data_IF_748039628084
#
_entry.id   IF_748039628084
#
_cell.length_a   1.000
_cell.length_b   1.000
_cell.length_c   1.000
_cell.angle_alpha   90.00
_cell.angle_beta   90.00
_cell.angle_gamma   90.00
#
_symmetry.space_group_name_H-M   'P 1'
#
loop_
_entity.id
_entity.type
_entity.pdbx_description
1 polymer ?
#
# COMPACT_ATOMS: atom_id res chain seq x y z
N UNK A 1 17.86 -20.21 7.34
CA UNK A 1 16.91 -20.23 8.48
C UNK A 1 16.68 -18.51 8.67
N UNK A 2 17.35 -18.05 9.18
CA UNK A 2 16.69 -16.57 9.27
C UNK A 2 16.52 -15.91 8.55
N UNK A 3 16.63 -15.69 7.14
CA UNK A 3 16.44 -15.38 5.51
C UNK A 3 14.41 -16.05 5.50
N UNK A 4 14.37 -17.28 6.21
CA UNK A 4 13.41 -18.18 5.89
C UNK A 4 12.14 -17.44 7.33
N UNK A 5 12.58 -17.21 7.61
CA UNK A 5 11.25 -16.75 9.50
C UNK A 5 11.03 -15.20 9.04
N UNK A 6 11.99 -14.77 8.37
CA UNK A 6 11.70 -12.77 7.87
C UNK A 6 10.71 -12.89 7.06
N UNK A 7 11.08 -14.04 5.95
CA UNK A 7 10.36 -13.82 4.56
C UNK A 7 8.68 -14.28 4.84
N UNK A 8 8.75 -15.41 5.63
CA UNK A 8 7.21 -15.84 6.09
C UNK A 8 6.61 -14.65 7.04
N UNK A 9 7.09 -14.04 7.79
CA UNK A 9 6.75 -13.03 8.38
C UNK A 9 5.94 -11.68 7.52
N UNK A 10 6.57 -11.68 6.48
CA UNK A 10 6.49 -10.49 5.54
C UNK A 10 5.21 -11.39 4.26
N UNK A 11 5.42 -12.59 4.52
CA UNK A 11 4.46 -13.32 3.75
C UNK A 11 2.72 -12.87 4.82
N UNK A 12 3.13 -13.55 5.74
CA UNK A 12 1.79 -13.60 6.61
C UNK A 12 1.21 -12.14 6.51
N UNK A 13 1.48 -10.86 6.94
CA UNK A 13 1.88 -9.73 6.87
C UNK A 13 0.88 -9.29 5.66
N UNK A 14 1.45 -9.33 4.89
CA UNK A 14 0.98 -8.49 3.26
C UNK A 14 0.04 -9.93 2.90
N UNK A 15 -0.07 -11.34 2.98
CA UNK A 15 -1.63 -11.92 3.19
C UNK A 15 -2.52 -11.52 3.35
N UNK A 16 -2.46 -11.12 4.87
CA UNK A 16 -3.76 -10.58 5.60
C UNK A 16 -4.18 -8.91 5.07
N UNK A 17 -3.30 -8.44 4.61
CA UNK A 17 -4.03 -7.25 3.67
C UNK A 17 -4.60 -7.36 2.18
N UNK A 18 -4.75 -8.88 1.69
CA UNK A 18 -5.46 -9.06 0.89
C UNK A 18 -6.78 -10.39 0.82
N UNK A 19 -6.24 -10.94 1.79
CA UNK A 19 -7.32 -11.85 2.57
C UNK A 19 -8.15 -11.67 3.05
N UNK A 20 -8.39 -10.47 3.39
CA UNK A 20 -9.58 -9.76 4.20
C UNK A 20 -10.75 -9.35 3.44
N UNK A 21 -10.26 -9.01 2.50
CA UNK A 21 -10.95 -8.19 1.12
C UNK A 21 -12.17 -8.94 0.53
N UNK A 22 -11.26 -10.42 0.96
CA UNK A 22 -13.03 -11.60 -0.30
C UNK A 22 -13.59 -11.69 1.08
N UNK A 23 -13.21 -11.54 2.49
CA UNK A 23 -14.00 -11.98 3.40
C UNK A 23 -15.45 -10.78 4.10
N UNK A 24 -15.12 -9.65 3.62
CA UNK A 24 -15.61 -8.84 3.79
C UNK A 24 -17.20 -8.83 3.50
N UNK A 25 -17.59 -9.31 2.37
CA UNK A 25 -19.05 -9.58 2.32
C UNK A 25 -20.06 -10.49 3.45
N UNK A 26 -18.92 -11.81 3.93
CA UNK A 26 -19.19 -12.98 4.57
C UNK A 26 -18.88 -12.21 6.10
N UNK A 27 -18.36 -11.15 6.56
CA UNK A 27 -18.06 -10.23 7.66
C UNK A 27 -19.75 -9.20 8.00
N UNK A 28 -20.18 -8.68 7.21
CA UNK A 28 -21.19 -7.81 6.72
C UNK A 28 -22.42 -9.26 7.10
N UNK A 29 -22.59 -10.15 7.04
CA UNK A 29 -23.65 -11.21 7.06
C UNK A 29 -23.54 -11.09 8.64
N UNK A 30 -22.08 -11.69 8.80
CA UNK A 30 -22.12 -12.21 10.23
C UNK A 30 -22.54 -11.23 11.28
N UNK A 31 -22.10 -10.16 11.03
CA UNK A 31 -22.80 -8.85 12.03
C UNK A 31 -24.08 -8.27 11.82
N UNK A 32 -24.71 -8.74 11.41
CA UNK A 32 -26.57 -8.51 11.16
C UNK A 32 -26.76 -7.80 12.34
N UNK A 33 -27.28 -6.56 12.01
CA UNK A 33 -28.37 -6.24 13.43
C UNK A 33 -29.87 -6.25 13.07
N UNK A 34 -30.79 -6.68 13.59
CA UNK A 34 -32.06 -6.12 13.28
C UNK A 34 -32.77 -7.32 11.96
N UNK A 35 -32.05 -8.10 11.35
CA UNK A 35 -31.72 -8.69 10.32
C UNK A 35 -31.31 -8.09 9.02
N UNK A 36 -30.51 -7.20 9.18
CA UNK A 36 -30.19 -6.53 7.54
C UNK A 36 -28.47 -6.76 7.73
N UNK A 37 -27.40 -6.94 7.08
CA UNK A 37 -26.26 -7.10 7.05
C UNK A 37 -25.28 -5.47 7.38
N UNK A 38 -24.63 -5.62 7.85
CA UNK A 38 -23.67 -4.02 8.47
C UNK A 38 -23.68 -3.58 7.42
N UNK A 39 -23.40 -2.41 7.31
CA UNK A 39 -23.56 -1.28 6.42
C UNK A 39 -21.91 -1.45 5.45
N UNK A 40 -21.98 -1.37 4.27
CA UNK A 40 -20.73 -1.29 3.55
C UNK A 40 -19.41 -0.27 4.30
N UNK A 41 -20.87 0.94 4.95
CA UNK A 41 -19.83 2.08 5.15
C UNK A 41 -19.03 1.78 6.83
N UNK A 42 -19.55 0.89 7.56
CA UNK A 42 -19.22 0.07 8.60
C UNK A 42 -17.92 -1.10 9.00
N UNK A 43 -18.01 -1.70 7.33
CA UNK A 43 -17.18 -2.87 7.00
C UNK A 43 -15.71 -2.32 6.51
N UNK A 44 -16.33 -1.03 5.63
CA UNK A 44 -14.85 -0.72 5.42
C UNK A 44 -14.40 -0.20 6.34
N UNK A 45 -13.98 0.05 7.67
CA UNK A 45 -13.19 0.25 8.97
C UNK A 45 -12.13 -0.86 9.15
N UNK A 46 -12.77 -2.04 9.01
CA UNK A 46 -11.93 -3.15 9.12
C UNK A 46 -10.44 -2.60 8.02
N UNK A 47 -10.41 -2.50 6.96
CA UNK A 47 -9.84 -2.15 6.08
C UNK A 47 -8.81 -0.72 6.07
N UNK A 48 -9.66 0.27 6.30
CA UNK A 48 -9.26 1.89 6.75
C UNK A 48 -8.46 1.34 7.61
N UNK A 49 -9.12 1.48 9.18
CA UNK A 49 -8.77 1.55 10.27
C UNK A 49 -6.85 0.58 9.82
N UNK A 50 -6.69 -0.34 9.55
CA UNK A 50 -5.77 -1.32 9.51
C UNK A 50 -4.59 0.39 8.67
N UNK A 51 -5.03 0.26 7.54
CA UNK A 51 -4.85 0.75 6.62
C UNK A 51 -3.64 2.00 7.06
N UNK A 52 -4.73 3.03 7.70
CA UNK A 52 -3.88 4.05 8.62
C UNK A 52 -3.39 3.73 9.49
N UNK A 53 -3.61 2.88 10.66
CA UNK A 53 -2.37 2.80 11.76
C UNK A 53 -0.84 2.52 10.85
N UNK A 54 -1.03 1.42 10.02
CA UNK A 54 0.34 0.97 9.16
C UNK A 54 0.74 2.37 8.84
N UNK A 55 0.48 3.06 7.90
CA UNK A 55 0.61 4.01 7.55
C UNK A 55 1.16 5.43 8.43
N UNK A 56 0.70 5.17 9.96
CA UNK A 56 0.98 6.10 10.26
C UNK A 56 2.61 5.82 11.27
N UNK A 57 2.11 4.85 11.66
CA UNK A 57 3.35 3.83 12.00
C UNK A 57 4.78 3.26 11.70
N UNK A 58 4.53 3.08 10.58
CA UNK A 58 5.76 2.26 9.64
C UNK A 58 7.14 3.18 10.01
N UNK A 59 7.10 4.22 10.05
CA UNK A 59 7.82 5.64 9.60
C UNK A 59 8.42 4.75 11.37
N UNK A 60 7.53 5.41 12.18
CA UNK A 60 7.92 6.00 13.85
C UNK A 60 8.43 4.45 14.07
N UNK A 61 7.71 3.44 14.05
CA UNK A 61 8.31 2.18 14.45
C UNK A 61 9.60 1.45 13.56
N UNK A 62 9.98 2.15 12.40
CA UNK A 62 11.18 1.50 11.96
C UNK A 62 12.26 2.53 12.42
N UNK A 63 12.20 3.78 12.97
CA UNK A 63 13.05 4.38 13.78
C UNK A 63 13.46 3.86 15.14
N UNK A 64 12.17 3.41 15.84
CA UNK A 64 12.49 2.62 16.82
C UNK A 64 13.55 1.57 17.02
N UNK A 65 13.32 0.63 16.04
CA UNK A 65 13.88 -0.11 15.56
C UNK A 65 15.60 0.21 15.36
N UNK A 66 15.68 0.86 14.63
CA UNK A 66 16.99 1.61 14.72
C UNK A 66 17.55 1.68 16.26
N UNK A 67 16.86 2.24 16.85
CA UNK A 67 16.92 2.72 18.52
C UNK A 67 17.39 1.37 19.25
N UNK A 68 16.40 0.76 19.43
CA UNK A 68 16.47 -0.45 20.42
C UNK A 68 16.65 -2.12 19.74
N UNK A 69 17.22 -1.53 18.48
CA UNK A 69 17.50 -3.17 17.51
C UNK A 69 16.47 -3.76 17.23
N UNK A 70 16.43 -3.97 16.00
CA UNK A 70 15.75 -4.40 15.16
C UNK A 70 15.07 -5.67 15.46
N UNK A 71 15.71 -6.48 16.08
CA UNK A 71 15.00 -8.05 16.57
C UNK A 71 13.85 -8.18 17.41
N UNK A 72 14.21 -7.16 18.55
CA UNK A 72 13.00 -6.85 19.61
C UNK A 72 12.01 -6.48 19.12
N UNK A 73 12.12 -5.09 18.22
CA UNK A 73 10.97 -4.79 17.69
C UNK A 73 10.18 -5.56 16.59
N UNK A 74 10.74 -6.76 15.84
CA UNK A 74 10.26 -7.25 14.97
C UNK A 74 9.64 -8.48 15.75
N UNK A 75 10.14 -8.85 16.94
CA UNK A 75 10.04 -10.12 16.90
C UNK A 75 8.83 -9.38 18.26
N UNK A 76 8.45 -8.70 18.96
CA UNK A 76 7.34 -8.02 19.81
C UNK A 76 6.00 -7.52 18.51
N UNK A 77 6.51 -7.22 17.46
CA UNK A 77 5.38 -7.21 16.48
C UNK A 77 4.72 -8.16 15.82
N UNK A 78 5.52 -9.12 15.78
CA UNK A 78 5.27 -10.77 15.40
C UNK A 78 4.36 -10.69 16.56
N UNK A 79 4.97 -11.03 17.81
CA UNK A 79 3.74 -11.36 18.59
C UNK A 79 2.17 -10.21 18.58
N UNK A 80 2.26 -9.26 18.84
CA UNK A 80 1.18 -8.38 18.80
C UNK A 80 0.24 -8.61 17.29
N UNK A 81 0.65 -8.80 16.41
CA UNK A 81 -0.02 -9.13 15.02
C UNK A 81 -0.79 -10.34 15.45
N UNK A 82 0.04 -11.60 15.73
CA UNK A 82 -0.73 -12.38 15.85
C UNK A 82 -1.84 -12.72 17.18
N UNK A 83 -1.41 -11.97 18.08
CA UNK A 83 -2.43 -11.87 19.25
C UNK A 83 -3.69 -11.06 19.03
N UNK A 84 -3.20 -10.11 17.77
CA UNK A 84 -4.49 -9.05 17.33
C UNK A 84 -5.05 -9.92 16.31
N UNK A 85 -4.50 -10.78 15.50
CA UNK A 85 -5.21 -12.12 14.88
C UNK A 85 -6.53 -13.36 15.58
N UNK A 86 -5.97 -13.05 16.26
CA UNK A 86 -6.74 -13.96 17.61
C UNK A 86 -8.08 -13.21 18.04
N UNK A 87 -8.06 -11.84 18.56
CA UNK A 87 -8.81 -10.86 19.06
C UNK A 87 -9.43 -10.97 17.59
N UNK A 88 -9.33 -10.62 16.57
CA UNK A 88 -9.87 -10.61 15.11
C UNK A 88 -10.71 -11.49 14.71
N UNK A 89 -10.49 -12.85 15.27
CA UNK A 89 -11.57 -13.92 15.50
C UNK A 89 -12.40 -14.30 16.01
N UNK A 90 -11.88 -13.99 17.00
CA UNK A 90 -13.09 -13.98 18.36
C UNK A 90 -14.12 -12.67 18.56
N UNK A 91 -13.64 -11.41 17.67
CA UNK A 91 -14.69 -10.00 18.05
C UNK A 91 -15.87 -10.35 17.69
N UNK A 92 -16.80 -10.31 19.06
CA UNK A 92 -18.27 -10.67 18.77
C UNK A 92 -18.62 -9.30 18.19
N UNK A 93 -18.82 -8.21 18.03
CA UNK A 93 -19.02 -6.96 17.69
C UNK A 93 -17.86 -6.34 16.42
N UNK A 94 -18.91 -5.89 15.09
CA UNK A 94 -17.46 -5.54 14.10
C UNK A 94 -16.88 -4.05 15.06
N UNK A 95 -16.92 -3.46 15.63
CA UNK A 95 -16.24 -2.16 16.44
C UNK A 95 -15.10 -2.97 17.26
N UNK A 96 -15.34 -4.19 17.55
CA UNK A 96 -14.23 -5.23 18.72
C UNK A 96 -13.02 -5.45 17.48
N UNK A 97 -14.04 -5.68 16.31
CA UNK A 97 -12.88 -6.35 15.42
C UNK A 97 -12.30 -4.91 14.90
N UNK A 98 -12.84 -4.07 14.32
CA UNK A 98 -11.87 -2.54 13.89
C UNK A 98 -10.65 -2.35 14.93
N UNK A 99 -11.04 -2.41 16.07
CA UNK A 99 -10.19 -2.06 17.19
C UNK A 99 -8.78 -2.86 17.44
N UNK A 100 -9.26 -4.66 17.08
CA UNK A 100 -8.13 -5.63 17.00
C UNK A 100 -7.57 -5.72 15.62
N UNK A 101 -8.12 -4.67 14.31
CA UNK A 101 -7.21 -4.59 13.44
C UNK A 101 -6.23 -3.37 13.54
N UNK A 102 -6.83 -2.28 14.15
CA UNK A 102 -5.88 -1.47 14.75
C UNK A 102 -4.56 -1.76 15.31
N UNK A 103 -4.57 -2.67 16.56
CA UNK A 103 -3.33 -3.47 16.87
C UNK A 103 -2.46 -4.24 16.01
N UNK A 104 -3.37 -4.89 15.15
CA UNK A 104 -2.66 -5.97 14.38
C UNK A 104 -2.19 -5.10 13.52
N UNK A 105 -2.37 -4.01 13.03
CA UNK A 105 -1.67 -3.16 11.95
C UNK A 105 -0.34 -2.41 12.93
N UNK A 106 -0.39 -2.06 14.05
CA UNK A 106 0.73 -1.43 14.78
C UNK A 106 1.61 -2.81 14.55
N UNK A 107 1.33 -4.15 14.85
CA UNK A 107 2.23 -5.48 14.99
C UNK A 107 2.80 -5.38 13.15
N UNK A 108 1.61 -5.18 12.38
CA UNK A 108 2.66 -4.70 11.00
C UNK A 108 3.14 -3.88 10.87
N UNK A 109 2.85 -2.74 11.04
CA UNK A 109 4.23 -1.67 11.26
C UNK A 109 5.19 -1.97 11.43
N UNK A 110 5.60 -2.70 12.60
CA UNK A 110 6.74 -3.40 13.72
C UNK A 110 7.26 -4.65 12.60
N UNK A 111 6.74 -5.52 11.98
CA UNK A 111 7.71 -6.00 11.37
C UNK A 111 8.01 -5.97 9.55
N UNK A 112 7.51 -4.66 9.05
CA UNK A 112 7.61 -4.71 7.57
C UNK A 112 9.27 -3.92 7.52
N UNK A 113 9.67 -2.65 8.16
CA UNK A 113 10.84 -2.05 8.17
C UNK A 113 11.76 -3.46 8.61
N UNK A 114 11.50 -3.65 10.10
CA UNK A 114 12.57 -4.46 10.46
C UNK A 114 12.65 -5.68 9.97
N UNK A 115 11.88 -6.75 9.18
CA UNK A 115 12.23 -7.72 8.02
C UNK A 115 12.95 -7.27 7.13
N UNK A 116 13.19 -6.47 6.35
CA UNK A 116 14.13 -5.99 5.59
C UNK A 116 15.39 -6.00 6.24
N UNK A 117 15.69 -4.83 7.05
CA UNK A 117 16.82 -4.98 7.82
C UNK A 117 17.55 -6.07 8.42
N UNK A 118 16.79 -7.23 9.37
CA UNK A 118 17.52 -8.38 9.70
C UNK A 118 17.60 -9.40 8.71
N UNK A 119 16.94 -9.49 7.56
CA UNK A 119 16.79 -10.17 6.11
C UNK A 119 18.98 -9.57 5.75
N UNK A 120 19.30 -8.33 5.47
CA UNK A 120 20.24 -7.88 5.13
C UNK A 120 21.23 -7.78 6.00
N UNK A 121 21.00 -8.05 7.59
CA UNK A 121 21.75 -8.33 8.29
C UNK A 121 22.39 -9.90 8.54
N UNK A 122 21.49 -11.01 8.20
CA UNK A 122 21.19 -12.21 8.09
C UNK A 122 22.21 -13.12 6.76
N UNK A 123 22.86 -11.79 5.83
CA UNK A 123 23.19 -12.48 4.59
C UNK A 123 24.57 -11.77 4.32
N UNK A 124 25.59 -12.50 3.91
CA UNK A 124 26.62 -11.72 2.83
C UNK A 124 26.11 -10.50 1.93
N UNK A 125 27.12 -9.38 1.97
CA UNK A 125 26.90 -8.64 1.06
C UNK A 125 26.25 -8.43 -0.40
N UNK A 126 27.46 -9.91 -0.80
CA UNK A 126 26.95 -10.49 -2.20
C UNK A 126 25.84 -11.04 -2.34
N UNK A 127 25.23 -11.31 -1.36
CA UNK A 127 23.83 -12.16 -1.61
C UNK A 127 22.57 -10.84 -1.19
N UNK A 128 22.86 -9.85 -0.28
CA UNK A 128 21.85 -8.60 -0.17
C UNK A 128 20.73 -8.38 -1.34
N UNK A 129 21.27 -8.26 -2.93
CA UNK A 129 20.21 -7.85 -3.87
C UNK A 129 19.26 -9.56 -4.36
N UNK A 130 19.94 -10.62 -4.25
CA UNK A 130 19.06 -11.35 -4.67
C UNK A 130 17.96 -11.67 -3.26
N UNK A 131 18.65 -11.32 -2.21
CA UNK A 131 17.64 -11.31 -0.92
C UNK A 131 16.70 -10.74 -0.85
N UNK A 132 17.19 -9.70 -1.10
CA UNK A 132 16.05 -8.06 -1.19
C UNK A 132 15.00 -8.55 -2.57
N UNK A 133 15.19 -9.34 -3.52
CA UNK A 133 14.06 -9.76 -4.55
C UNK A 133 13.88 -10.74 -4.25
N UNK A 134 14.34 -11.56 -3.18
CA UNK A 134 13.16 -12.72 -2.60
C UNK A 134 12.34 -12.26 -1.75
N UNK A 135 12.75 -11.53 -0.92
CA UNK A 135 11.88 -10.70 0.23
C UNK A 135 10.34 -10.02 -0.30
N UNK A 136 10.74 -9.41 -1.61
CA UNK A 136 9.75 -8.58 -2.06
C UNK A 136 8.86 -9.81 -3.31
N UNK A 137 9.66 -10.73 -3.47
CA UNK A 137 8.80 -11.88 -4.22
C UNK A 137 7.59 -12.70 -3.35
N UNK A 138 8.26 -12.70 -2.59
CA UNK A 138 7.04 -13.21 -1.07
C UNK A 138 6.17 -11.98 -0.91
N UNK A 139 6.28 -11.27 -0.74
CA UNK A 139 5.45 -9.90 -1.00
C UNK A 139 4.00 -10.06 -2.10
N UNK A 140 4.85 -9.99 -3.28
CA UNK A 140 3.90 -10.67 -4.28
C UNK A 140 2.99 -12.17 -4.54
N UNK A 141 3.64 -13.11 -3.88
CA UNK A 141 3.18 -13.90 -3.40
C UNK A 141 1.69 -13.80 -2.94
N UNK A 142 2.08 -13.33 -2.28
CA UNK A 142 1.42 -12.89 -0.42
C UNK A 142 -0.07 -12.35 -1.43
N UNK A 143 -0.35 -11.25 -2.54
CA UNK A 143 -0.91 -10.59 -2.96
C UNK A 143 -1.53 -11.86 -3.98
N UNK A 144 -1.11 -12.28 -4.42
CA UNK A 144 -2.00 -13.49 -5.97
C UNK A 144 -2.42 -14.76 -4.95
N UNK A 145 -2.00 -14.78 -3.74
CA UNK A 145 -2.65 -16.14 -3.27
C UNK A 145 -3.98 -15.89 -2.07
N UNK A 146 -3.53 -14.49 -1.49
CA UNK A 146 -4.74 -13.97 -0.95
C UNK A 146 -5.97 -13.91 -1.12
N UNK A 147 -6.39 -14.27 -2.39
CA UNK A 147 -7.62 -14.15 -2.47
C UNK A 147 -7.90 -15.32 -2.98
N UNK A 148 -7.24 -16.42 -3.16
CA UNK A 148 -7.74 -17.62 -3.07
C UNK A 148 -7.62 -18.21 -1.39
N UNK A 149 -6.89 -18.37 -1.05
CA UNK A 149 -6.61 -18.47 0.15
C UNK A 149 -7.94 -17.99 1.16
N UNK A 150 -8.30 -16.79 1.03
CA UNK A 150 -9.17 -16.09 1.77
C UNK A 150 -10.89 -16.62 1.34
N UNK A 151 -11.11 -17.03 0.04
CA UNK A 151 -12.10 -17.63 -1.20
C UNK A 151 -12.27 -19.19 -0.44
N UNK A 152 -11.35 -19.56 -0.12
CA UNK A 152 -11.07 -21.12 0.68
C UNK A 152 -11.70 -20.73 2.20
N UNK A 153 -10.47 -20.42 3.34
CA UNK A 153 -10.81 -20.10 4.50
C UNK A 153 -12.68 -19.68 4.41
N UNK A 154 -12.89 -18.22 3.92
CA UNK A 154 -14.57 -18.30 4.27
C UNK A 154 -15.48 -19.19 3.77
N UNK A 155 -15.13 -20.12 3.25
CA UNK A 155 -15.91 -21.41 2.88
C UNK A 155 -15.85 -22.33 4.25
N UNK A 156 -15.57 -21.96 4.93
CA UNK A 156 -15.52 -22.51 6.64
C UNK A 156 -16.27 -21.40 7.49
N UNK A 157 -15.23 -20.60 7.73
CA UNK A 157 -16.26 -19.34 8.39
C UNK A 157 -14.83 -18.21 8.16
N UNK A 158 -15.41 -16.90 8.30
CA UNK A 158 -14.75 -15.93 7.47
C UNK A 158 -13.15 -15.47 8.83
N UNK A 159 -13.91 -15.98 9.46
CA UNK A 159 -12.80 -15.91 11.08
C UNK A 159 -11.43 -16.53 10.91
N UNK A 160 -11.33 -17.85 10.23
CA UNK A 160 -10.17 -18.54 9.66
C UNK A 160 -9.00 -17.78 9.15
N UNK A 161 -9.63 -16.19 8.26
CA UNK A 161 -8.55 -15.98 7.26
C UNK A 161 -7.73 -14.84 8.79
N UNK A 162 -8.01 -14.85 9.80
CA UNK A 162 -7.46 -14.37 10.54
C UNK A 162 -6.95 -15.16 11.35
N UNK A 163 -7.57 -16.96 11.51
CA UNK A 163 -6.89 -17.97 12.43
C UNK A 163 -5.61 -18.47 11.63
N UNK A 164 -5.27 -18.61 10.02
CA UNK A 164 -4.31 -19.10 9.48
C UNK A 164 -3.01 -18.31 9.96
N UNK A 165 -3.04 -17.13 10.35
CA UNK A 165 -1.95 -16.62 11.27
C UNK A 165 -1.34 -16.31 11.71
N UNK A 166 -2.06 -17.36 12.66
CA UNK A 166 -1.49 -17.72 14.64
C UNK A 166 -0.43 -18.93 14.09
N UNK A 167 -0.40 -20.05 13.45
CA UNK A 167 0.51 -21.25 13.11
C UNK A 167 1.64 -20.09 12.73
N UNK A 168 1.58 -19.36 11.50
CA UNK A 168 2.66 -18.67 10.89
C UNK A 168 2.96 -17.89 12.01
N UNK A 169 2.55 -16.92 12.58
CA UNK A 169 3.28 -15.75 13.91
C UNK A 169 4.17 -16.84 15.09
N UNK A 170 3.12 -17.63 15.40
CA UNK A 170 3.83 -18.49 16.33
C UNK A 170 4.94 -19.21 16.23
N UNK A 171 5.08 -20.06 14.82
CA UNK A 171 6.57 -20.37 14.43
C UNK A 171 7.05 -19.20 14.28
N UNK A 172 6.83 -18.06 13.70
CA UNK A 172 8.05 -17.06 13.32
C UNK A 172 8.88 -16.48 14.30
N UNK A 173 7.84 -16.28 15.69
CA UNK A 173 8.10 -16.15 17.08
C UNK A 173 9.54 -16.32 17.65
N UNK A 174 8.96 -18.47 17.78
CA UNK A 174 9.94 -19.44 18.54
C UNK A 174 11.14 -19.53 17.64
N UNK A 175 10.50 -19.46 16.05
CA UNK A 175 12.07 -19.55 15.17
C UNK A 175 13.17 -18.66 15.22
N UNK A 176 12.13 -16.85 15.07
CA UNK A 176 12.70 -15.96 15.14
C UNK A 176 13.89 -15.24 16.71
N UNK A 177 13.38 -15.86 17.69
CA UNK A 177 14.31 -15.95 18.99
C UNK A 177 15.81 -16.78 18.91
N UNK A 178 15.21 -18.15 18.11
CA UNK A 178 16.22 -18.56 18.02
C UNK A 178 17.64 -18.22 17.29
N UNK A 179 17.56 -17.79 15.98
CA UNK A 179 17.92 -17.55 14.31
C UNK A 179 18.38 -16.22 14.00
N UNK A 180 17.27 -15.51 14.69
CA UNK A 180 17.62 -14.03 14.25
C UNK A 180 19.00 -13.47 14.88
N UNK A 181 19.70 -12.96 14.37
CA UNK A 181 21.12 -11.70 14.82
C UNK A 181 20.63 -10.80 15.64
N UNK A 182 21.20 -10.31 16.81
CA UNK A 182 21.04 -9.50 17.71
C UNK A 182 21.68 -8.34 17.17
N UNK A 183 21.23 -7.36 16.52
CA UNK A 183 21.83 -6.08 15.75
C UNK A 183 21.43 -5.20 16.82
N UNK A 184 22.21 -5.01 17.95
CA UNK A 184 22.43 -3.85 18.32
C UNK A 184 23.38 -2.69 17.60
N UNK A 185 22.55 -1.53 17.02
CA UNK A 185 23.26 -0.21 16.55
C UNK A 185 21.75 0.80 17.65
N UNK A 186 22.51 0.95 18.24
CA UNK A 186 22.28 2.12 19.05
C UNK A 186 22.40 3.27 18.46
N UNK A 187 21.95 3.97 17.82
CA UNK A 187 21.67 4.98 16.84
C UNK A 187 21.65 6.28 17.64
N UNK A 188 22.03 7.28 18.42
CA UNK A 188 21.84 7.98 19.13
C UNK A 188 21.07 9.32 18.14
N UNK A 189 19.90 8.86 17.28
CA UNK A 189 19.35 9.62 16.43
C UNK A 189 18.05 11.09 17.38
N UNK A 190 17.42 11.52 16.84
CA UNK A 190 16.41 12.53 17.56
C UNK A 190 14.80 11.37 17.75
N UNK A 191 14.44 11.72 18.47
CA UNK A 191 13.22 10.37 18.95
C UNK A 191 12.20 11.07 17.74
N UNK A 192 11.58 9.97 17.18
CA UNK A 192 10.34 10.28 16.04
C UNK A 192 9.68 10.82 16.71
N UNK A 193 8.78 11.89 15.46
CA UNK A 193 7.80 12.47 15.81
C UNK A 193 5.90 11.69 16.10
N UNK A 194 6.13 11.71 17.10
CA UNK A 194 5.01 10.65 17.68
C UNK A 194 3.68 11.02 17.37
N UNK A 195 3.92 12.53 17.80
CA UNK A 195 2.72 13.41 17.40
C UNK A 195 2.61 13.99 16.22
N UNK A 196 3.42 13.85 15.29
CA UNK A 196 3.14 13.81 13.87
C UNK A 196 2.08 12.44 13.47
N UNK A 197 2.49 11.53 13.84
CA UNK A 197 2.06 10.66 13.30
C UNK A 197 0.54 10.20 13.90
N UNK A 198 0.28 10.56 14.87
CA UNK A 198 -1.20 10.24 15.52
C UNK A 198 -1.81 11.99 14.97
N UNK A 199 -1.05 12.92 14.33
CA UNK A 199 -2.25 13.88 14.01
C UNK A 199 -2.45 13.69 12.60
N UNK A 200 -1.46 13.05 11.66
CA UNK A 200 -1.66 12.10 10.35
C UNK A 200 -2.93 11.19 10.69
N UNK A 201 -2.85 10.46 11.40
CA UNK A 201 -3.48 9.72 11.47
C UNK A 201 -5.22 9.68 11.71
N UNK A 202 -5.24 10.93 12.84
CA UNK A 202 -6.55 11.53 12.56
C UNK A 202 -7.11 12.25 12.11
N UNK A 203 -6.27 12.92 11.00
CA UNK A 203 -6.60 14.04 9.59
C UNK A 203 -6.78 12.71 8.54
N UNK A 204 -6.61 11.54 8.36
CA UNK A 204 -6.83 10.45 7.63
C UNK A 204 -8.19 9.85 7.98
N UNK A 205 -8.32 9.62 9.35
CA UNK A 205 -9.09 8.69 9.69
C UNK A 205 -10.72 9.78 9.69
N UNK A 206 -10.23 11.21 10.31
CA UNK A 206 -11.54 12.06 10.24
C UNK A 206 -12.06 12.64 8.76
N UNK A 207 -11.06 12.10 7.77
CA UNK A 207 -11.30 12.26 6.19
C UNK A 207 -11.63 11.55 5.83
N UNK A 208 -11.56 9.26 6.22
CA UNK A 208 -12.32 8.68 5.40
C UNK A 208 -13.50 8.74 6.63
N UNK A 209 -13.50 8.83 7.69
CA UNK A 209 -15.44 9.25 7.92
C UNK A 209 -16.21 10.05 7.04
N UNK A 210 -15.59 11.14 6.83
CA UNK A 210 -16.38 11.52 6.47
C UNK A 210 -17.42 11.18 5.03
N UNK A 211 -15.91 10.81 4.25
CA UNK A 211 -16.20 10.49 2.73
C UNK A 211 -16.99 8.99 2.99
N UNK A 212 -16.77 7.77 3.80
CA UNK A 212 -18.09 7.05 4.14
C UNK A 212 -18.81 7.30 4.74
N UNK A 213 -19.00 8.01 5.59
CA UNK A 213 -20.33 8.83 6.43
C UNK A 213 -21.11 9.70 5.44
N UNK A 214 -20.49 10.17 4.75
CA UNK A 214 -21.77 11.51 3.79
C UNK A 214 -22.44 10.94 2.96
N UNK A 215 -23.22 9.51 2.40
CA UNK A 215 -23.83 9.14 1.86
C UNK A 215 -25.20 9.06 2.72
N UNK A 216 -24.89 8.89 3.91
CA UNK A 216 -26.00 8.20 4.98
C UNK A 216 -26.24 9.76 5.92
N UNK A 217 -25.28 9.99 6.40
CA UNK A 217 -25.38 11.25 6.91
C UNK A 217 -26.23 12.85 6.40
N UNK A 218 -25.68 12.57 4.68
CA UNK A 218 -25.55 14.19 4.19
C UNK A 218 -24.56 14.60 4.56
N UNK A 219 -24.08 15.10 2.64
CA UNK A 219 -23.03 16.36 2.99
C UNK A 219 -22.79 17.44 3.60
N UNK A 220 -24.11 17.67 3.84
CA UNK A 220 -24.24 19.61 4.40
C UNK A 220 -24.49 18.87 5.96
N UNK A 221 -24.40 17.74 6.20
CA UNK A 221 -24.44 17.51 7.95
C UNK A 221 -23.72 17.88 8.55
N UNK A 222 -23.97 18.33 9.92
CA UNK A 222 -23.03 18.65 10.79
C UNK A 222 -21.65 18.06 11.32
N UNK A 223 -22.34 16.68 11.08
CA UNK A 223 -21.17 15.91 11.13
C UNK A 223 -20.69 15.67 10.28
N UNK A 224 -20.65 15.22 9.34
CA UNK A 224 -19.70 15.42 7.96
C UNK A 224 -18.62 16.66 7.97
N UNK A 225 -19.12 17.77 7.97
CA UNK A 225 -18.61 19.01 7.94
C UNK A 225 -17.41 19.14 8.86
N UNK A 226 -17.97 18.68 9.75
CA UNK A 226 -17.06 18.70 11.14
C UNK A 226 -16.04 17.87 10.92
N UNK A 227 -16.36 16.53 10.44
CA UNK A 227 -14.93 15.81 9.94
C UNK A 227 -14.26 16.23 8.95
N UNK A 228 -14.53 16.83 8.05
CA UNK A 228 -13.79 17.80 6.72
C UNK A 228 -13.33 18.70 7.26
N UNK A 229 -13.49 19.88 8.34
CA UNK A 229 -13.38 20.61 8.75
C UNK A 229 -11.54 19.69 9.63
N UNK A 230 -12.30 19.06 10.52
CA UNK A 230 -11.28 18.28 11.39
C UNK A 230 -10.16 17.91 10.57
N UNK A 231 -10.41 16.95 9.11
CA UNK A 231 -9.15 16.84 8.41
C UNK A 231 -8.68 17.96 7.78
N UNK A 232 -9.14 18.80 7.31
CA UNK A 232 -8.44 20.33 6.95
C UNK A 232 -7.81 20.90 7.93
N UNK A 233 -8.19 21.15 9.26
CA UNK A 233 -7.15 21.70 10.30
C UNK A 233 -6.16 20.77 10.72
N UNK A 234 -6.16 19.49 10.85
CA UNK A 234 -5.29 18.40 11.17
C UNK A 234 -4.46 18.59 9.88
N UNK A 235 -4.68 18.79 8.99
CA UNK A 235 -3.65 18.29 7.76
C UNK A 235 -2.88 19.40 7.77
N UNK A 236 -3.36 20.89 7.85
CA UNK A 236 -3.28 22.33 7.94
C UNK A 236 -1.63 22.06 9.13
N UNK A 237 -2.19 21.44 10.44
CA UNK A 237 -1.26 21.48 11.69
C UNK A 237 -0.25 20.47 11.24
N UNK A 238 -0.37 19.31 10.39
CA UNK A 238 0.16 18.09 10.57
C UNK A 238 1.98 18.69 9.58
N UNK A 239 1.26 19.53 8.39
CA UNK A 239 2.08 20.48 7.37
C UNK A 239 2.95 21.09 8.26
N UNK A 240 2.15 22.49 9.17
CA UNK A 240 2.80 23.23 10.37
C UNK A 240 4.24 22.75 10.68
N UNK A 241 3.28 21.30 11.17
CA UNK A 241 4.23 20.57 12.62
C UNK A 241 5.56 20.19 11.94
N UNK A 242 5.08 19.34 10.66
CA UNK A 242 6.29 18.73 9.78
C UNK A 242 7.72 19.61 9.36
N UNK A 243 6.98 20.86 8.89
CA UNK A 243 7.81 22.10 8.51
C UNK A 243 8.76 22.56 9.22
N UNK A 244 8.41 22.30 10.49
CA UNK A 244 9.25 23.41 11.66
C UNK A 244 10.24 22.02 12.65
N UNK A 245 9.47 20.47 12.83
CA UNK A 245 9.94 19.61 13.26
C UNK A 245 11.38 18.90 12.99
N UNK A 246 12.20 19.30 14.13
CA UNK A 246 13.99 18.97 13.77
C UNK A 246 13.88 17.48 13.13
N UNK A 247 13.02 16.82 13.33
CA UNK A 247 12.84 14.89 13.39
C UNK A 247 11.53 14.38 12.45
N UNK A 248 10.68 15.63 11.43
CA UNK A 248 9.48 15.00 11.00
C UNK A 248 9.23 13.85 10.90
N UNK A 249 7.78 13.12 11.30
CA UNK A 249 7.40 12.03 10.03
C UNK A 249 7.08 11.88 9.11
N UNK A 250 6.96 12.79 8.18
CA UNK A 250 7.50 13.06 6.31
C UNK A 250 8.10 14.27 6.72
N UNK A 251 9.25 13.96 6.10
CA UNK A 251 10.36 15.18 5.47
C UNK A 251 9.80 15.66 3.99
N UNK A 252 8.74 16.85 4.11
CA UNK A 252 7.64 17.55 3.22
C UNK A 252 8.96 18.07 1.98
N UNK A 253 10.54 18.31 2.70
CA UNK A 253 11.21 19.21 1.64
C UNK A 253 11.33 18.10 0.63
N UNK A 254 11.93 16.81 0.70
CA UNK A 254 11.88 15.51 -0.56
C UNK A 254 10.43 15.88 -1.33
N UNK A 255 9.67 16.50 -0.73
CA UNK A 255 8.18 16.19 -2.06
C UNK A 255 8.77 17.81 -3.09
N UNK A 256 9.04 18.45 -2.82
CA UNK A 256 9.48 19.83 -3.59
C UNK A 256 10.79 19.04 -4.43
N UNK A 257 11.79 17.75 -4.56
CA UNK A 257 11.80 17.17 -5.58
C UNK A 257 11.55 16.81 -6.86
N UNK A 258 11.93 17.37 -8.35
CA UNK A 258 10.55 16.94 -9.06
C UNK A 258 10.50 15.94 -9.31
N UNK A 259 11.16 15.07 -9.48
CA UNK A 259 11.46 13.76 -9.40
C UNK A 259 10.60 12.86 -7.99
N UNK A 260 10.56 12.89 -7.21
CA UNK A 260 10.40 12.35 -5.61
C UNK A 260 8.42 13.16 -5.79
N UNK A 261 8.82 14.14 -5.75
CA UNK A 261 7.41 14.64 -6.06
C UNK A 261 6.15 14.16 -6.55
N UNK A 262 6.99 14.01 -8.20
CA UNK A 262 5.76 13.63 -9.14
C UNK A 262 5.63 11.77 -8.84
N UNK A 263 6.84 11.28 -8.44
CA UNK A 263 6.44 9.68 -7.75
C UNK A 263 5.60 9.47 -6.72
N UNK A 264 5.52 10.43 -5.61
CA UNK A 264 4.54 10.39 -4.69
C UNK A 264 3.19 11.19 -5.32
N UNK A 265 2.87 11.97 -5.69
CA UNK A 265 1.37 12.01 -6.23
C UNK A 265 0.95 11.21 -7.25
N UNK A 266 2.17 10.73 -8.10
CA UNK A 266 1.83 9.82 -8.56
C UNK A 266 1.08 8.10 -8.04
N UNK A 267 2.21 7.63 -7.00
CA UNK A 267 1.69 6.60 -6.39
C UNK A 267 0.41 7.07 -5.50
N UNK A 268 0.26 8.22 -5.50
CA UNK A 268 -1.04 8.66 -4.31
C UNK A 268 -2.55 8.27 -5.00
N UNK A 269 -2.38 8.58 -6.48
CA UNK A 269 -3.23 8.76 -7.66
C UNK A 269 -3.52 7.54 -7.93
N UNK A 270 -2.64 6.95 -8.52
CA UNK A 270 -2.56 5.52 -8.55
C UNK A 270 -2.92 4.74 -7.51
N UNK A 271 -2.91 4.76 -6.38
CA UNK A 271 -3.02 4.02 -5.03
C UNK A 271 -4.60 4.11 -4.86
N UNK A 272 -5.31 4.79 -4.68
CA UNK A 272 -6.97 5.21 -4.87
C UNK A 272 -7.26 4.66 -5.59
N UNK A 273 -7.17 4.67 -7.22
CA UNK A 273 -7.56 3.84 -8.40
C UNK A 273 -7.00 2.71 -7.77
N UNK A 274 -6.23 1.78 -7.81
CA UNK A 274 -6.23 0.37 -7.60
C UNK A 274 -6.83 0.14 -5.88
N UNK A 275 -7.06 0.94 -5.03
CA UNK A 275 -8.21 0.37 -3.42
C UNK A 275 -9.30 0.28 -4.32
N UNK A 276 -9.76 1.45 -4.98
CA UNK A 276 -11.39 1.41 -5.77
C UNK A 276 -11.45 -0.14 -6.50
N UNK A 277 -10.35 -0.57 -7.34
CA UNK A 277 -10.37 -1.49 -7.93
C UNK A 277 -10.58 -2.94 -7.15
N UNK A 278 -9.98 -3.18 -6.22
CA UNK A 278 -9.64 -4.33 -5.47
C UNK A 278 -10.81 -5.01 -4.88
N UNK A 279 -11.49 -3.72 -4.05
CA UNK A 279 -12.70 -3.57 -3.61
C UNK A 279 -13.64 -3.48 -4.26
N UNK A 280 -14.00 -3.36 -5.20
CA UNK A 280 -14.99 -3.23 -6.70
C UNK A 280 -15.19 -4.49 -6.97
N UNK A 281 -14.06 -4.95 -7.33
CA UNK A 281 -13.56 -6.68 -7.72
C UNK A 281 -14.47 -7.45 -6.97
N UNK A 282 -14.36 -7.45 -5.54
CA UNK A 282 -15.41 -8.29 -4.00
C UNK A 282 -16.03 -8.04 -4.68
N UNK A 283 -16.86 -7.12 -4.59
CA UNK A 283 -18.35 -6.46 -4.14
C UNK A 283 -19.16 -6.70 -5.06
N UNK A 284 -18.51 -6.64 -6.63
CA UNK A 284 -19.19 -6.76 -8.10
C UNK A 284 -19.45 -8.29 -8.11
N UNK A 285 -18.34 -9.57 -7.52
CA UNK A 285 -18.31 -10.59 -7.78
C UNK A 285 -19.11 -11.50 -7.03
N UNK A 286 -19.11 -11.16 -5.66
CA UNK A 286 -20.13 -12.02 -4.75
C UNK A 286 -21.53 -11.36 -4.27
N UNK A 287 -21.72 -9.87 -4.45
CA UNK A 287 -22.97 -8.89 -4.00
C UNK A 287 -23.86 -9.17 -5.35
N UNK A 288 -23.22 -8.45 -6.51
CA UNK A 288 -23.76 -8.79 -8.15
C UNK A 288 -23.89 -9.97 -8.48
N UNK A 289 -22.86 -10.45 -8.90
CA UNK A 289 -22.79 -12.05 -9.78
C UNK A 289 -23.45 -13.21 -8.28
N UNK A 290 -23.35 -12.83 -7.24
CA UNK A 290 -23.38 -14.02 -6.51
C UNK A 290 -22.32 -15.01 -6.29
N UNK A 291 -21.57 -14.68 -6.49
CA UNK A 291 -20.49 -15.78 -6.87
C UNK A 291 -20.17 -16.39 -5.10
N UNK A 292 -19.21 -17.71 -4.79
CA UNK A 292 -18.98 -17.81 -3.60
C UNK A 292 -17.62 -16.73 -3.77
N UNK A 293 -16.99 -16.85 -2.55
CA UNK A 293 -15.80 -16.23 -1.91
C UNK A 293 -14.93 -16.91 -2.45
N UNK A 294 -14.61 -18.42 -3.07
CA UNK A 294 -13.79 -19.30 -3.41
C UNK A 294 -13.56 -18.73 -5.20
N UNK A 295 -14.80 -18.94 -5.91
CA UNK A 295 -14.90 -18.39 -7.24
C UNK A 295 -14.53 -17.01 -7.06
N UNK A 296 -14.96 -16.26 -6.48
CA UNK A 296 -14.60 -14.70 -6.51
C UNK A 296 -12.89 -14.82 -5.95
N UNK A 297 -12.46 -15.70 -5.07
CA UNK A 297 -10.67 -15.72 -4.93
C UNK A 297 -10.31 -15.93 -6.13
N UNK A 298 -10.05 -17.32 -6.69
CA UNK A 298 -10.27 -17.89 -8.00
C UNK A 298 -9.44 -17.12 -9.71
N UNK A 299 -11.38 -16.28 -9.39
CA UNK A 299 -11.26 -15.56 -10.49
C UNK A 299 -10.57 -14.26 -10.55
N UNK A 300 -10.44 -13.58 -9.25
CA UNK A 300 -9.33 -12.71 -9.01
C UNK A 300 -7.61 -12.80 -9.51
N UNK A 301 -7.49 -14.45 -9.14
CA UNK A 301 -5.73 -14.19 -9.38
C UNK A 301 -4.85 -13.60 -10.96
N UNK A 302 -5.63 -13.95 -12.14
CA UNK A 302 -4.83 -13.31 -13.06
C UNK A 302 -4.10 -12.46 -12.82
N UNK A 303 -5.17 -11.23 -12.45
CA UNK A 303 -4.01 -9.79 -12.12
C UNK A 303 -3.23 -9.77 -11.45
N UNK A 304 -3.19 -10.26 -9.97
CA UNK A 304 -2.00 -10.50 -9.30
C UNK A 304 -0.78 -11.48 -9.82
N UNK A 305 -0.63 -12.35 -10.27
CA UNK A 305 -0.31 -13.02 -10.62
C UNK A 305 0.89 -12.68 -12.08
N UNK A 306 0.22 -11.62 -12.44
CA UNK A 306 0.81 -10.66 -13.66
C UNK A 306 2.41 -10.13 -13.05
N UNK A 307 1.95 -9.23 -12.23
CA UNK A 307 2.41 -8.03 -11.38
C UNK A 307 4.01 -8.80 -11.18
N UNK A 308 4.51 -9.64 -10.68
CA UNK A 308 5.97 -9.97 -10.99
C UNK A 308 6.45 -10.22 -11.93
N UNK A 309 6.02 -11.46 -12.95
CA UNK A 309 5.80 -11.50 -14.05
C UNK A 309 6.41 -9.94 -15.11
N UNK A 310 5.60 -9.08 -15.19
CA UNK A 310 5.86 -8.26 -15.83
C UNK A 310 6.76 -7.63 -15.59
N UNK A 311 6.88 -7.10 -13.71
CA UNK A 311 8.17 -6.38 -13.21
C UNK A 311 9.33 -6.87 -13.35
N UNK A 312 9.59 -8.35 -13.21
CA UNK A 312 10.86 -9.04 -14.00
C UNK A 312 11.35 -8.81 -15.68
N UNK A 313 9.82 -9.36 -16.41
CA UNK A 313 10.22 -8.66 -17.59
C UNK A 313 10.91 -7.40 -18.46
N UNK A 314 9.98 -6.58 -17.64
CA UNK A 314 9.96 -5.03 -17.40
C UNK A 314 11.73 -4.41 -16.98
N UNK A 315 12.05 -5.19 -16.29
CA UNK A 315 13.52 -4.90 -15.82
C UNK A 315 14.29 -4.00 -16.69
N UNK A 316 15.00 -4.89 -17.68
CA UNK A 316 15.78 -4.88 -18.66
C UNK A 316 14.95 -3.55 -19.46
N UNK A 317 13.91 -3.24 -19.70
CA UNK A 317 13.21 -1.72 -19.97
C UNK A 317 13.51 -0.80 -18.86
N UNK A 318 13.14 -0.93 -17.86
CA UNK A 318 13.62 0.14 -17.02
C UNK A 318 14.83 1.06 -17.10
N UNK A 319 15.88 0.32 -17.44
CA UNK A 319 17.58 0.34 -17.84
C UNK A 319 17.60 1.16 -19.24
N UNK A 320 17.02 0.80 -19.86
CA UNK A 320 17.31 1.38 -21.12
C UNK A 320 16.19 2.85 -21.27
N UNK A 321 15.11 2.52 -21.17
CA UNK A 321 14.20 3.78 -21.17
C UNK A 321 13.90 4.64 -19.62
N UNK A 322 14.42 3.89 -19.15
CA UNK A 322 14.25 4.87 -17.63
C UNK A 322 12.73 4.80 -16.78
N UNK A 323 12.43 4.92 -16.03
CA UNK A 323 11.40 4.86 -15.48
C UNK A 323 9.77 5.21 -16.15
N UNK A 324 10.17 6.94 -16.64
CA UNK A 324 9.08 7.76 -16.87
C UNK A 324 8.03 6.98 -17.88
N UNK A 325 8.58 6.53 -19.26
CA UNK A 325 7.48 5.47 -20.39
C UNK A 325 7.10 4.27 -19.89
N UNK A 326 7.41 3.84 -18.85
CA UNK A 326 6.87 2.30 -18.27
C UNK A 326 5.71 2.86 -17.24
N UNK A 327 5.43 3.98 -16.29
CA UNK A 327 5.05 4.58 -15.54
C UNK A 327 3.78 4.88 -16.51
N UNK A 328 4.23 5.99 -17.53
CA UNK A 328 2.97 6.36 -18.10
C UNK A 328 2.10 5.30 -18.94
N UNK A 329 2.88 4.21 -19.26
CA UNK A 329 2.56 3.04 -19.98
C UNK A 329 1.33 2.03 -19.11
N UNK A 330 2.10 1.79 -17.88
CA UNK A 330 1.65 1.10 -17.00
C UNK A 330 -0.24 1.59 -16.45
N UNK A 331 0.10 3.29 -16.15
CA UNK A 331 -0.93 4.03 -16.10
C UNK A 331 -2.13 3.93 -17.03
N UNK A 332 -1.79 3.46 -18.24
CA UNK A 332 -2.67 3.76 -19.62
C UNK A 332 -3.34 2.43 -19.49
N UNK A 333 -2.90 1.26 -19.28
CA UNK A 333 -2.83 -0.38 -19.70
C UNK A 333 -4.13 -0.16 -18.35
N UNK A 334 -3.56 0.44 -16.77
CA UNK A 334 -4.27 0.27 -15.67
C UNK A 334 -6.07 0.93 -16.21
N UNK A 335 -5.93 2.59 -16.73
CA UNK A 335 -6.92 2.93 -17.35
C UNK A 335 -7.56 2.01 -18.19
N UNK A 336 -7.42 1.78 -19.24
CA UNK A 336 -8.14 1.09 -19.95
C UNK A 336 -8.83 -0.46 -19.36
N UNK A 337 -7.98 -1.00 -18.27
CA UNK A 337 -8.35 -2.06 -17.77
C UNK A 337 -9.80 -1.64 -16.78
N UNK A 338 -9.80 -0.48 -16.62
CA UNK A 338 -11.17 0.19 -15.47
C UNK A 338 -12.38 0.55 -16.46
N UNK A 339 -11.90 1.14 -17.98
CA UNK A 339 -12.87 1.34 -18.69
C UNK A 339 -13.43 0.26 -19.45
N UNK A 340 -12.25 -1.21 -19.72
CA UNK A 340 -13.24 -2.60 -19.51
C UNK A 340 -14.80 -2.68 -19.45
N UNK A 341 -14.05 -2.56 -17.96
CA UNK A 341 -14.92 -3.09 -16.65
C UNK A 341 -16.15 -2.12 -17.06
N UNK A 342 -16.25 -0.37 -17.00
CA UNK A 342 -17.24 0.42 -16.67
C UNK A 342 -18.06 -0.02 -18.38
N UNK A 343 -17.63 -0.40 -19.50
CA UNK A 343 -18.71 -0.62 -20.86
C UNK A 343 -18.99 -2.01 -20.86
N UNK A 344 -17.99 -3.17 -20.45
CA UNK A 344 -18.07 -4.42 -20.69
C UNK A 344 -19.15 -5.68 -19.66
N UNK A 345 -18.39 -5.49 -18.70
CA UNK A 345 -19.05 -6.00 -17.19
C UNK A 345 -20.76 -5.67 -17.25
N UNK A 346 -21.48 -6.67 -17.46
CA UNK A 346 -22.99 -6.67 -17.24
C UNK A 346 -22.95 -7.47 -15.38
N UNK A 347 -24.25 -7.38 -15.41
CA UNK A 347 -24.99 -7.87 -14.51
C UNK A 347 -25.14 -10.15 -14.43
N UNK A 348 -25.32 -10.00 -15.70
CA UNK A 348 -25.15 -11.61 -16.13
C UNK A 348 -23.54 -12.27 -16.48
N UNK A 349 -23.45 -13.02 -15.27
CA UNK A 349 -21.63 -13.36 -15.38
C UNK A 349 -21.23 -13.63 -16.74
N UNK A 350 -20.24 -13.40 -16.64
CA UNK A 350 -19.35 -13.58 -18.32
C UNK A 350 -17.91 -13.55 -18.05
N UNK A 351 -17.55 -14.23 -17.11
CA UNK A 351 -16.05 -13.98 -16.94
C UNK A 351 -15.10 -13.70 -17.91
N UNK A 352 -14.71 -14.69 -19.33
CA UNK A 352 -14.27 -14.20 -20.19
C UNK A 352 -14.03 -13.16 -20.86
N UNK A 353 -15.32 -12.93 -21.23
CA UNK A 353 -15.43 -11.42 -21.60
C UNK A 353 -15.83 -10.04 -20.67
N UNK A 354 -16.10 -10.18 -19.72
CA UNK A 354 -16.37 -9.47 -18.48
C UNK A 354 -14.80 -9.13 -18.26
N UNK A 355 -14.85 -9.77 -16.89
CA UNK A 355 -14.12 -9.80 -16.06
C UNK A 355 -12.35 -10.09 -16.27
N UNK A 356 -12.07 -10.98 -17.17
CA UNK A 356 -10.40 -11.62 -17.62
C UNK A 356 -9.54 -10.34 -18.18
N UNK A 357 -10.46 -9.89 -19.60
CA UNK A 357 -9.67 -8.99 -20.14
C UNK A 357 -9.62 -7.55 -18.99
N UNK A 358 -10.21 -7.17 -18.59
CA UNK A 358 -9.86 -6.02 -17.38
C UNK A 358 -8.44 -6.56 -16.52
N UNK A 359 -8.95 -7.87 -15.90
CA UNK A 359 -7.79 -8.43 -15.08
C UNK A 359 -6.39 -8.28 -15.49
N UNK A 360 -6.52 -8.80 -16.82
CA UNK A 360 -5.13 -8.62 -17.71
C UNK A 360 -4.49 -7.56 -17.99
N UNK A 361 -5.16 -6.81 -17.82
CA UNK A 361 -5.05 -5.32 -18.54
C UNK A 361 -4.31 -4.50 -17.26
N UNK A 362 -5.24 -4.37 -16.16
CA UNK A 362 -4.60 -3.93 -14.66
C UNK A 362 -3.90 -4.59 -14.43
N UNK A 363 -3.70 -5.77 -14.18
CA UNK A 363 -2.19 -6.27 -13.82
C UNK A 363 -0.89 -6.04 -14.55
N UNK A 364 -1.22 -5.93 -15.80
CA UNK A 364 0.26 -5.56 -16.71
C UNK A 364 0.32 -4.03 -16.21
N UNK A 365 -0.47 -3.33 -16.31
CA UNK A 365 -0.95 -1.89 -15.48
C UNK A 365 0.22 -1.88 -14.67
N UNK A 366 -0.47 -2.19 -13.19
CA UNK A 366 0.47 -2.62 -12.15
C UNK A 366 1.66 -2.77 -12.06
N UNK A 367 1.67 -3.95 -12.49
CA UNK A 367 4.00 -4.86 -13.16
C UNK A 367 4.12 -3.48 -13.26
N UNK A 368 3.72 -2.41 -13.94
CA UNK A 368 4.49 -1.23 -14.85
C UNK A 368 4.59 -0.30 -14.32
N UNK A 369 3.53 0.06 -13.24
CA UNK A 369 3.45 1.40 -12.79
C UNK A 369 3.41 1.53 -11.13
N UNK A 370 3.47 0.44 -10.16
CA UNK A 370 3.34 0.83 -9.25
C UNK A 370 4.70 0.27 -8.45
N UNK A 371 5.59 -0.54 -8.56
CA UNK A 371 7.01 -0.45 -8.47
C UNK A 371 7.92 -0.14 -8.99
N UNK A 372 7.75 0.50 -10.53
CA UNK A 372 8.20 1.87 -11.40
C UNK A 372 8.45 2.60 -10.39
N UNK A 373 6.88 3.46 -9.93
CA UNK A 373 6.82 4.36 -8.93
C UNK A 373 7.43 4.52 -8.16
N UNK A 374 7.54 3.50 -6.98
CA UNK A 374 8.54 3.70 -6.02
C UNK A 374 10.20 4.07 -6.25
N UNK A 375 10.13 3.02 -7.20
CA UNK A 375 11.80 3.00 -7.39
C UNK A 375 12.53 4.53 -7.84
N UNK A 376 11.58 4.84 -8.80
CA UNK A 376 11.68 6.30 -9.43
C UNK A 376 11.96 7.01 -8.60
N UNK A 377 11.19 7.12 -6.98
CA UNK A 377 10.87 8.30 -6.27
C UNK A 377 11.95 8.13 -5.27
N UNK A 378 12.50 6.68 -5.07
CA UNK A 378 13.60 6.35 -3.61
C UNK A 378 14.60 6.51 -4.58
N UNK A 379 14.89 6.14 -6.04
CA UNK A 379 16.37 6.54 -6.68
C UNK A 379 16.62 8.14 -7.04
N UNK A 380 15.72 8.84 -6.63
CA UNK A 380 15.71 10.00 -6.86
C UNK A 380 16.84 10.99 -5.83
N UNK A 381 16.87 10.48 -4.83
CA UNK A 381 17.30 10.96 -3.49
C UNK A 381 18.18 10.90 -2.82
N UNK A 382 19.40 11.85 -2.35
CA UNK A 382 20.63 11.85 -1.93
C UNK A 382 20.95 10.81 -1.37
N UNK A 383 22.03 10.58 -1.32
CA UNK A 383 22.51 8.97 -0.83
C UNK A 383 22.45 9.05 0.52
N UNK A 384 21.95 8.08 1.40
CA UNK A 384 21.42 7.82 2.94
C UNK A 384 20.03 8.26 3.13
N UNK A 385 19.23 8.86 1.87
CA UNK A 385 18.06 8.99 1.92
C UNK A 385 17.00 7.86 1.62
N UNK A 386 17.44 7.10 0.86
CA UNK A 386 16.24 5.77 0.11
C UNK A 386 15.47 5.12 1.28
N UNK A 387 15.97 5.24 2.56
CA UNK A 387 14.87 4.47 3.49
C UNK A 387 13.92 5.05 3.95
N UNK A 388 14.12 6.81 4.39
CA UNK A 388 12.89 7.78 4.54
C UNK A 388 12.53 7.92 3.16
N UNK A 389 12.86 7.85 2.44
CA UNK A 389 11.99 7.90 1.01
C UNK A 389 10.79 6.71 0.70
N UNK A 390 11.56 5.52 0.94
CA UNK A 390 10.91 4.64 0.73
C UNK A 390 9.65 4.13 1.68
N UNK A 391 9.87 4.71 3.09
CA UNK A 391 9.11 4.77 3.97
C UNK A 391 8.13 5.55 4.11
N UNK A 392 8.08 7.09 3.00
CA UNK A 392 7.61 8.05 2.86
C UNK A 392 6.24 7.17 1.51
N UNK A 393 6.55 6.89 1.09
CA UNK A 393 6.02 6.54 -0.47
C UNK A 393 5.35 5.13 0.13
N UNK A 394 5.62 4.21 1.11
CA UNK A 394 4.91 3.68 0.93
C UNK A 394 3.82 4.46 2.07
N UNK A 395 3.80 4.92 3.41
CA UNK A 395 2.81 5.84 3.82
C UNK A 395 2.09 6.53 3.12
N UNK A 396 2.52 7.07 1.95
CA UNK A 396 1.21 8.01 0.93
C UNK A 396 0.65 6.88 0.05
N UNK A 397 1.21 5.54 0.11
CA UNK A 397 0.49 4.44 -0.56
C UNK A 397 -0.98 4.18 0.14
N UNK A 398 -0.68 4.35 1.72
CA UNK A 398 -1.62 3.17 2.61
C UNK A 398 -2.81 4.34 2.66
N UNK A 399 -2.06 5.70 3.00
CA UNK A 399 -3.40 6.67 2.80
C UNK A 399 -4.36 6.94 1.71
N UNK A 400 -3.18 6.65 0.00
CA UNK A 400 -4.22 6.23 -0.80
C UNK A 400 -5.21 5.45 -0.83
N UNK A 401 -4.34 4.03 -0.12
CA UNK A 401 -5.59 2.86 -0.45
C UNK A 401 -6.94 2.95 0.21
N UNK A 402 -6.64 3.76 1.78
CA UNK A 402 -7.69 4.39 2.49
C UNK A 402 -8.71 5.42 2.02
N UNK A 403 -8.31 6.06 1.43
CA UNK A 403 -8.83 7.06 0.92
C UNK A 403 -9.99 6.33 -0.56
N UNK A 404 -9.04 5.67 -1.56
CA UNK A 404 -9.43 4.63 -2.59
C UNK A 404 -10.96 3.74 -2.03
N UNK A 405 -10.95 3.22 -0.59
CA UNK A 405 -11.59 2.59 0.02
C UNK A 405 -12.91 3.65 0.14
N UNK A 406 -12.82 4.56 0.74
CA UNK A 406 -13.35 5.33 1.11
C UNK A 406 -14.42 6.25 0.12
N UNK A 407 -13.52 6.63 -1.16
CA UNK A 407 -14.19 6.97 -2.74
C UNK A 407 -15.06 5.90 -3.16
N UNK A 408 -14.69 5.08 -3.34
CA UNK A 408 -15.83 3.66 -4.05
C UNK A 408 -16.96 3.81 -2.79
N UNK A 409 -16.99 3.44 -1.83
CA UNK A 409 -18.03 3.29 -0.81
C UNK A 409 -18.82 4.67 -0.84
N UNK A 410 -17.99 5.87 -1.11
CA UNK A 410 -19.35 6.98 -1.34
C UNK A 410 -19.97 6.95 -2.55
N UNK A 411 -19.47 6.41 -3.63
CA UNK A 411 -20.00 6.10 -4.79
C UNK A 411 -20.57 5.10 -5.24
N UNK A 412 -20.71 4.24 -4.35
CA UNK A 412 -22.07 3.02 -4.23
C UNK A 412 -22.53 3.19 -3.40
N UNK A 413 -22.83 4.10 -1.95
CA UNK A 413 -23.32 3.52 -1.51
C UNK A 413 -23.22 2.53 -0.05
N UNK A 414 -23.94 2.98 0.95
CA UNK A 414 -23.67 2.05 2.32
C UNK A 414 -24.57 0.53 2.21
N UNK A 415 -25.17 0.16 1.21
CA UNK A 415 -25.37 -1.30 0.87
C UNK A 415 -25.19 -1.25 -0.68
N UNK A 416 -25.27 -2.78 -1.32
CA UNK A 416 -24.56 -3.26 -2.58
C UNK A 416 -26.53 -3.68 -2.83
N UNK A 417 -27.05 -2.57 -4.08
CA UNK A 417 -28.22 -3.56 -4.10
C UNK A 417 -28.05 -3.09 -5.79
N UNK A 418 -29.90 -3.07 -6.38
CA UNK A 418 -29.44 -3.17 -7.86
C UNK A 418 -29.19 -1.39 -8.35
N UNK A 419 -29.81 -1.10 -7.70
CA UNK A 419 -29.85 0.43 -7.83
C UNK A 419 -27.86 0.55 -7.95
N UNK A 420 -27.22 0.11 -7.11
CA UNK A 420 -25.36 0.52 -7.43
C UNK A 420 -25.23 -0.16 -8.26
N UNK A 421 -25.43 -0.61 -9.29
CA UNK A 421 -24.75 -1.03 -10.57
C UNK A 421 -24.29 0.49 -11.31
N UNK A 422 -25.38 1.28 -11.42
CA UNK A 422 -23.99 2.99 -11.94
C UNK A 422 -23.42 3.63 -11.45
N UNK A 423 -23.42 3.37 -9.92
CA UNK A 423 -21.98 3.69 -9.10
C UNK A 423 -20.80 2.96 -9.34
N UNK A 424 -20.91 1.34 -9.44
CA UNK A 424 -20.25 0.83 -9.95
C UNK A 424 -19.24 1.11 -11.21
N UNK A 425 -20.45 1.64 -12.29
CA UNK A 425 -19.56 1.89 -13.39
C UNK A 425 -18.80 3.62 -13.26
N UNK A 426 -19.37 4.32 -12.58
CA UNK A 426 -19.11 5.48 -11.98
C UNK A 426 -17.68 5.64 -11.43
N UNK A 427 -17.72 4.31 -10.33
CA UNK A 427 -16.23 4.28 -9.83
C UNK A 427 -15.26 3.82 -10.53
N UNK A 428 -15.65 2.84 -12.04
CA UNK A 428 -14.38 2.67 -12.82
C UNK A 428 -14.24 3.30 -13.76
N UNK A 429 -14.58 4.47 -13.91
CA UNK A 429 -14.57 5.21 -15.30
C UNK A 429 -14.02 6.74 -14.22
N UNK A 430 -13.86 6.86 -12.73
CA UNK A 430 -13.16 7.86 -11.78
C UNK A 430 -12.04 7.09 -12.02
N UNK A 431 -11.82 5.65 -11.48
CA UNK A 431 -10.37 5.05 -11.50
C UNK A 431 -9.89 5.09 -13.05
N UNK A 432 -10.81 4.87 -14.09
CA UNK A 432 -9.58 5.14 -15.05
C UNK A 432 -8.99 6.25 -15.37
N UNK A 433 -9.86 7.31 -15.11
CA UNK A 433 -9.04 8.74 -15.17
C UNK A 433 -8.04 9.17 -14.18
N UNK A 434 -8.24 8.53 -13.01
CA UNK A 434 -7.08 8.58 -11.75
C UNK A 434 -6.25 7.93 -12.74
N UNK A 435 -6.09 6.91 -13.45
CA UNK A 435 -4.92 6.30 -14.02
C UNK A 435 -4.26 6.96 -15.10
N UNK A 436 -5.44 7.67 -15.52
CA UNK A 436 -4.68 8.55 -17.02
C UNK A 436 -3.58 9.71 -16.15
N UNK A 437 -4.46 10.34 -15.12
CA UNK A 437 -3.71 11.26 -14.56
C UNK A 437 -2.14 10.37 -13.65
N UNK A 438 -2.08 9.49 -13.60
CA UNK A 438 -0.69 8.71 -13.02
C UNK A 438 0.38 8.29 -14.13
N UNK A 439 -0.21 7.81 -15.45
CA UNK A 439 -0.03 8.29 -16.79
C UNK A 439 0.87 9.60 -16.77
N UNK A 440 0.12 11.24 -16.54
CA UNK A 440 1.00 12.63 -16.06
C UNK A 440 2.47 12.13 -15.58
N UNK A 441 1.91 11.41 -14.30
CA UNK A 441 3.07 12.00 -13.43
C UNK A 441 4.29 10.93 -14.09
N UNK A 442 4.37 9.82 -15.01
CA UNK A 442 5.22 9.23 -15.76
C UNK A 442 5.66 9.95 -16.94
N UNK A 443 5.12 10.81 -17.42
CA UNK A 443 5.58 11.92 -18.95
C UNK A 443 6.68 12.86 -17.99
N UNK A 444 6.23 13.62 -16.78
CA UNK A 444 6.98 14.11 -16.12
C UNK A 444 8.19 13.39 -15.53
N UNK A 445 8.05 12.71 -15.02
CA UNK A 445 9.17 11.90 -14.78
C UNK A 445 10.36 11.59 -15.95
N UNK A 446 9.89 11.55 -17.10
CA UNK A 446 10.68 11.84 -18.45
C UNK A 446 11.45 13.38 -18.63
N UNK A 447 10.69 14.05 -18.29
CA UNK A 447 11.29 15.37 -18.58
C UNK A 447 12.32 15.72 -17.23
N UNK A 448 12.19 15.37 -16.37
CA UNK A 448 12.90 15.77 -15.17
C UNK A 448 14.31 14.85 -15.19
N UNK A 449 14.48 14.07 -16.07
CA UNK A 449 15.87 13.48 -16.45
C UNK A 449 16.16 13.89 -17.30
N UNK A 450 15.56 14.45 -18.41
CA UNK A 450 16.07 15.78 -19.52
C UNK A 450 17.18 16.65 -19.46
N UNK A 451 16.69 17.16 -18.22
CA UNK A 451 17.01 18.43 -17.56
C UNK A 451 17.64 18.29 -16.76
N UNK A 452 18.39 17.19 -16.13
CA UNK A 452 19.47 16.47 -15.08
C UNK A 452 20.40 16.29 -16.15
N UNK A 453 20.49 15.63 -17.22
CA UNK A 453 21.28 15.49 -18.59
C UNK A 453 21.97 16.63 -19.09
N UNK A 454 21.11 17.63 -19.11
CA UNK A 454 21.77 18.74 -19.94
C UNK A 454 22.75 20.08 -19.05
N UNK A 455 22.31 19.71 -17.17
CA UNK A 455 23.16 20.47 -16.37
C UNK A 455 24.38 19.55 -16.76
N UNK A 456 24.63 18.35 -16.64
CA UNK A 456 25.94 17.66 -16.44
C UNK A 456 26.83 17.55 -18.21
N UNK A 457 26.18 18.28 -19.18
CA UNK A 457 26.94 18.36 -20.33
C UNK A 457 27.28 19.18 -20.34
N UNK A 458 26.55 20.37 -20.25
CA UNK A 458 27.07 22.07 -20.04
C UNK A 458 28.10 22.00 -19.04
N UNK A 459 28.05 21.89 -17.46
CA UNK A 459 29.24 22.08 -16.87
C UNK A 459 30.79 21.15 -17.48
N UNK A 460 30.92 20.40 -18.18
CA UNK A 460 31.64 19.55 -18.61
C UNK A 460 32.58 20.39 -19.50
N UNK A 461 32.29 21.74 -20.27
CA UNK A 461 32.24 22.55 -21.26
C UNK A 461 33.36 23.41 -20.49
N UNK A 462 33.04 24.09 -19.48
CA UNK A 462 33.45 25.24 -18.56
C UNK A 462 34.41 25.10 -17.51
N UNK A 463 35.64 24.25 -17.58
CA UNK A 463 36.53 24.06 -16.64
C UNK A 463 38.02 23.28 -17.60
N UNK A 464 37.65 23.91 -19.40
CA UNK A 464 39.03 24.15 -19.95
C UNK A 464 40.11 25.59 -19.20
N UNK A 465 40.65 25.37 -17.76
CA UNK A 465 41.47 25.74 -17.56
C UNK A 465 42.77 24.92 -18.32
N UNK A 466 43.93 26.31 -18.74
CA UNK A 466 44.85 25.61 -19.39
C UNK A 466 45.78 25.69 -18.22
N UNK A 467 46.51 24.35 -18.37
CA UNK A 467 47.39 23.72 -17.44
C UNK A 467 48.81 24.12 -17.28
N UNK A 468 49.51 24.83 -15.90
CA UNK A 468 50.63 25.52 -16.00
C UNK A 468 51.77 24.92 -16.11
N UNK A 469 52.39 25.86 -17.52
CA UNK A 469 53.67 25.22 -18.17
C UNK A 469 54.47 25.05 -16.77
N UNK A 470 55.17 23.29 -16.56
CA UNK A 470 56.77 23.34 -15.96
C UNK A 470 57.45 24.16 -16.99
N UNK A 471 58.19 24.84 -15.65
CA UNK A 471 59.44 25.69 -15.91
C UNK A 471 60.74 24.66 -15.56
N UNK A 472 61.35 24.31 -16.26
CA UNK A 472 63.02 23.77 -16.42
C UNK A 472 63.61 24.97 -15.63
N UNK A 473 64.07 25.13 -14.48
CA UNK A 473 65.14 25.03 -13.91
C UNK A 473 66.02 24.42 -13.50
N UNK A 474 67.39 24.55 -13.90
CA UNK A 474 68.60 24.46 -13.49
C UNK A 474 69.30 23.39 -12.50
#
# INVERSE_FOLDING_TARGET
>A
MAAFVVVLAVFMTNLDLWIVNVALPAMGSSYSHGGHPASLSDLSWVLNAYAITLAALLVVIGRIGDRVGQRPVFVSGVVAFTLASVACALAPTLWLLVLARVVQAAGAAAQLPTSLALLLASVPVERRTGATRTWAAFGGLAAAAGPVLGGLLVQIDWRWVFIVNVPIGVFTVVAGLAVLPRTGSREKGPLPDVWGAVLVTATVAALSGALVQAPSWGWASPGTLGLLAAAAVGGAWFWLRSARHASPLLELHLLRLPAFGSSSVGTFVFGVAFAMMLLSNVLWCQDVWHWSALRTGLALVPGPALVPIVTVLTARAVRRLGHGPLVAAGGVLFAAGMAWRAVFVSTTPDYLRDLLPSMILSGVGVGLAMGTLVAAGVQSLPAGRAATGSALVNSVRQIASTVGVAVLVTIIGARVDAGSVGGFRLAWVIGAGLSLVTSVAGVLLMRSRSTAGHGAAGGRHASGMPEPAAGHAS
#
